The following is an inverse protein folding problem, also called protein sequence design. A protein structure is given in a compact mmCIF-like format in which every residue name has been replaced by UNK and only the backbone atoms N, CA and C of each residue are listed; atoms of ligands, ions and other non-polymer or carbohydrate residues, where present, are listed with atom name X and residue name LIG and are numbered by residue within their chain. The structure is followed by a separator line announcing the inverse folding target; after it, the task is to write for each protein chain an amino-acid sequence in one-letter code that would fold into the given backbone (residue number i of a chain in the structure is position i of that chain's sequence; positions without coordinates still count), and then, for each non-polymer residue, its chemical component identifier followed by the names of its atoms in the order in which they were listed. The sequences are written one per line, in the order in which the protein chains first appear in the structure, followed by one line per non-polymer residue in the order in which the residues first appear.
data_IF_068400000526
#
_entry.id   IF_068400000526
#
_cell.length_a   1.000
_cell.length_b   1.000
_cell.length_c   1.000
_cell.angle_alpha   90.00
_cell.angle_beta   90.00
_cell.angle_gamma   90.00
#
_symmetry.space_group_name_H-M   'P 1'
#
loop_
_entity.id
_entity.type
_entity.pdbx_description
1 polymer ?
#
# COMPACT_ATOMS: atom_id res chain seq x y z
N UNK A 1 -4.68 42.46 -55.94
CA UNK A 1 -3.20 42.20 -55.58
C UNK A 1 -3.05 41.95 -54.26
N UNK A 2 -2.64 40.75 -53.69
CA UNK A 2 -2.94 40.71 -52.56
C UNK A 2 -1.98 41.08 -51.45
N UNK A 3 -2.20 41.90 -50.53
CA UNK A 3 -1.61 42.37 -49.46
C UNK A 3 -1.63 41.20 -48.36
N UNK A 4 -1.06 40.13 -48.21
CA UNK A 4 -0.11 39.51 -47.30
C UNK A 4 1.00 40.42 -46.70
N UNK A 5 0.22 40.84 -45.73
CA UNK A 5 1.33 41.37 -44.65
C UNK A 5 2.42 40.53 -44.03
N UNK A 6 3.83 40.35 -44.47
CA UNK A 6 4.86 39.99 -43.91
C UNK A 6 5.38 39.76 -43.14
N UNK A 7 4.50 39.26 -41.68
CA UNK A 7 4.94 39.19 -40.56
C UNK A 7 5.65 38.10 -40.79
N UNK A 8 6.93 37.76 -41.16
CA UNK A 8 7.26 36.44 -41.01
C UNK A 8 8.14 36.19 -39.58
N UNK A 9 7.81 35.71 -38.44
CA UNK A 9 8.23 35.33 -37.81
C UNK A 9 9.94 34.61 -37.69
N UNK A 10 10.99 34.88 -37.30
CA UNK A 10 12.02 33.75 -37.50
C UNK A 10 11.86 33.07 -36.56
N UNK A 11 12.72 31.57 -37.26
CA UNK A 11 12.52 30.11 -36.79
C UNK A 11 13.88 29.27 -36.80
N UNK A 12 14.12 28.69 -35.54
CA UNK A 12 15.36 28.03 -35.60
C UNK A 12 15.38 26.85 -35.10
N UNK A 13 16.40 25.84 -35.17
CA UNK A 13 15.91 24.30 -34.33
C UNK A 13 17.92 24.36 -33.79
N UNK A 14 17.34 24.26 -32.38
CA UNK A 14 18.07 24.14 -31.25
C UNK A 14 18.94 22.46 -31.09
N UNK A 15 20.35 22.89 -31.65
CA UNK A 15 21.00 21.31 -31.42
C UNK A 15 21.93 21.06 -30.23
N UNK A 16 22.07 20.42 -29.31
CA UNK A 16 21.18 19.14 -29.17
C UNK A 16 19.48 19.44 -28.80
N UNK A 17 19.22 18.89 -29.39
CA UNK A 17 17.02 18.72 -28.77
C UNK A 17 17.27 18.02 -27.39
N UNK A 18 16.64 18.84 -26.29
CA UNK A 18 15.94 18.20 -25.07
C UNK A 18 15.60 17.07 -25.09
N UNK A 19 15.27 16.15 -24.02
CA UNK A 19 14.52 15.04 -23.99
C UNK A 19 13.56 15.33 -22.93
N UNK A 20 12.58 16.15 -23.80
CA UNK A 20 11.10 15.85 -23.44
C UNK A 20 10.03 14.89 -24.00
N UNK A 21 9.10 14.67 -22.73
CA UNK A 21 7.74 13.74 -23.24
C UNK A 21 6.66 14.22 -22.81
N UNK A 22 5.73 14.59 -23.61
CA UNK A 22 4.60 14.68 -24.27
C UNK A 22 3.70 14.20 -22.61
N UNK A 23 2.96 14.37 -21.84
CA UNK A 23 2.02 13.85 -20.91
C UNK A 23 0.94 14.17 -21.27
N UNK A 24 -0.23 13.28 -21.47
CA UNK A 24 -1.51 13.24 -21.17
C UNK A 24 -2.02 13.92 -19.80
N UNK A 25 -3.01 15.13 -19.67
CA UNK A 25 -3.24 15.81 -18.04
C UNK A 25 -4.71 15.56 -18.42
N UNK A 26 -5.23 14.38 -17.19
CA UNK A 26 -6.69 14.56 -16.72
C UNK A 26 -7.01 15.70 -16.20
N UNK A 27 -8.26 16.23 -16.02
CA UNK A 27 -8.59 17.46 -15.25
C UNK A 27 -8.38 17.73 -13.73
N UNK A 28 -8.34 16.43 -12.73
CA UNK A 28 -7.82 16.36 -11.69
C UNK A 28 -6.49 16.33 -11.82
N UNK A 29 -5.72 15.73 -12.23
CA UNK A 29 -4.48 15.90 -12.39
C UNK A 29 -4.15 17.52 -12.52
N UNK A 30 -4.23 18.08 -13.80
CA UNK A 30 -4.28 19.50 -13.88
C UNK A 30 -4.89 20.24 -12.82
N UNK A 31 -5.66 20.00 -12.43
CA UNK A 31 -6.19 20.56 -11.10
C UNK A 31 -4.88 21.08 -9.72
N UNK A 32 -4.34 19.53 -9.62
CA UNK A 32 -3.57 19.06 -8.52
C UNK A 32 -2.45 19.72 -9.37
N UNK A 33 -1.55 20.28 -10.07
CA UNK A 33 -0.53 20.65 -10.52
C UNK A 33 -0.54 22.43 -10.35
N UNK A 34 -1.59 22.87 -10.78
CA UNK A 34 -2.18 24.26 -10.76
C UNK A 34 -2.12 24.87 -9.76
N UNK A 35 -2.69 23.95 -8.54
CA UNK A 35 -3.09 24.23 -7.06
C UNK A 35 -1.69 24.36 -6.45
N UNK A 36 -1.48 25.39 -6.26
CA UNK A 36 -0.24 25.97 -5.40
C UNK A 36 -0.05 24.91 -3.96
N UNK A 37 0.89 24.54 -3.33
CA UNK A 37 0.66 24.46 -1.78
C UNK A 37 -0.09 24.55 -0.92
N UNK A 38 -1.26 24.78 -0.83
CA UNK A 38 -2.02 25.66 -0.02
C UNK A 38 -2.00 25.20 1.51
N UNK A 39 -1.11 24.03 1.36
CA UNK A 39 -1.17 22.72 2.29
C UNK A 39 0.68 22.73 3.39
N UNK A 40 0.74 23.58 3.68
CA UNK A 40 2.11 23.57 4.13
C UNK A 40 1.87 22.35 5.36
N UNK A 41 1.08 21.71 5.97
CA UNK A 41 0.61 21.08 6.95
C UNK A 41 0.72 19.59 6.52
N UNK A 42 0.52 19.33 5.09
CA UNK A 42 0.56 17.93 4.83
C UNK A 42 1.99 17.62 3.86
N UNK A 43 2.91 18.26 3.72
CA UNK A 43 4.41 18.40 2.74
C UNK A 43 4.82 17.81 3.53
N UNK A 44 4.97 17.54 4.89
CA UNK A 44 6.01 16.65 5.75
C UNK A 44 5.60 15.33 5.74
N UNK A 45 4.12 15.07 5.07
CA UNK A 45 3.83 13.82 4.84
C UNK A 45 4.00 13.10 3.77
N UNK A 46 3.88 14.36 2.14
CA UNK A 46 4.38 14.27 1.08
C UNK A 46 5.66 13.87 0.78
N UNK A 47 6.59 15.12 1.70
CA UNK A 47 8.00 14.46 1.51
C UNK A 47 8.80 13.36 2.07
N UNK A 48 8.23 12.63 3.11
CA UNK A 48 8.30 11.42 3.58
C UNK A 48 8.01 10.22 2.92
N UNK A 49 6.97 10.33 2.02
CA UNK A 49 6.40 9.39 1.08
C UNK A 49 6.49 9.47 -0.18
N UNK A 50 7.71 10.85 -0.75
CA UNK A 50 7.86 10.71 -2.46
C UNK A 50 7.46 11.88 -2.73
N UNK A 51 6.21 12.45 -2.51
CA UNK A 51 5.81 14.15 -2.96
C UNK A 51 4.26 13.60 -3.82
N UNK A 52 3.69 14.53 -4.10
CA UNK A 52 2.06 14.67 -4.54
C UNK A 52 1.67 14.02 -5.61
N UNK A 53 2.66 13.82 -6.36
CA UNK A 53 2.77 13.04 -7.82
C UNK A 53 3.94 11.74 -7.52
N UNK A 54 3.35 10.95 -8.24
CA UNK A 54 4.51 10.01 -7.89
C UNK A 54 4.65 8.78 -9.36
N UNK A 55 6.04 8.50 -9.97
CA UNK A 55 5.89 8.11 -11.19
C UNK A 55 6.25 6.45 -10.09
N UNK A 56 5.33 5.12 -10.06
CA UNK A 56 6.16 3.89 -9.37
C UNK A 56 5.69 2.84 -10.34
N UNK A 57 6.72 1.89 -10.09
CA UNK A 57 6.84 0.35 -10.79
C UNK A 57 6.76 -0.58 -10.08
N UNK A 58 6.00 -1.75 -10.40
CA UNK A 58 5.95 -2.60 -9.44
C UNK A 58 7.50 -3.08 -9.42
N UNK A 59 8.06 -3.72 -8.26
CA UNK A 59 9.20 -4.93 -8.05
C UNK A 59 8.84 -5.90 -9.76
N UNK A 60 10.53 -6.02 -9.64
CA UNK A 60 10.83 -7.35 -11.01
C UNK A 60 10.83 -8.60 -9.76
N UNK A 61 9.87 -9.26 -9.76
CA UNK A 61 10.19 -10.32 -9.50
C UNK A 61 11.01 -11.68 -10.64
N UNK A 62 12.32 -11.57 -9.94
CA UNK A 62 13.30 -12.26 -10.73
C UNK A 62 13.33 -13.76 -10.27
N UNK A 63 12.19 -14.11 -10.63
CA UNK A 63 11.87 -15.71 -10.86
C UNK A 63 12.20 -16.48 -12.34
N UNK A 64 13.06 -17.05 -12.47
CA UNK A 64 13.79 -17.71 -14.29
C UNK A 64 12.31 -18.43 -14.78
N UNK A 65 11.34 -17.30 -15.26
CA UNK A 65 10.61 -18.21 -16.45
C UNK A 65 9.69 -17.17 -17.14
N UNK A 66 10.96 -18.21 -18.34
CA UNK A 66 10.83 -17.25 -19.83
C UNK A 66 9.08 -17.36 -20.18
N UNK A 67 8.04 -16.48 -19.66
CA UNK A 67 7.02 -16.19 -20.09
C UNK A 67 7.09 -14.51 -20.16
N UNK A 68 6.74 -13.78 -20.98
CA UNK A 68 6.76 -12.35 -21.05
C UNK A 68 6.22 -11.45 -20.07
N UNK A 69 7.02 -10.70 -19.30
CA UNK A 69 6.46 -9.57 -18.27
C UNK A 69 5.00 -9.15 -18.60
N UNK A 70 3.49 -9.61 -18.08
CA UNK A 70 2.53 -9.14 -17.75
C UNK A 70 2.54 -8.34 -16.70
N UNK A 71 2.59 -6.87 -16.63
CA UNK A 71 2.57 -6.20 -15.52
C UNK A 71 3.97 -5.19 -15.40
N UNK A 72 4.38 -4.92 -16.09
CA UNK A 72 5.61 -3.81 -15.70
C UNK A 72 4.76 -2.76 -16.23
N UNK A 73 3.93 -2.29 -15.62
CA UNK A 73 3.35 -1.14 -16.13
C UNK A 73 4.13 0.15 -15.41
N UNK A 74 4.55 1.33 -15.83
CA UNK A 74 4.55 2.47 -15.15
C UNK A 74 3.48 3.21 -14.49
N UNK A 75 3.03 3.61 -13.40
CA UNK A 75 1.79 3.82 -12.67
C UNK A 75 2.52 5.35 -12.68
N UNK A 76 1.17 6.38 -13.00
CA UNK A 76 1.22 7.93 -12.03
C UNK A 76 0.26 7.92 -11.18
N UNK A 77 0.50 8.48 -9.51
CA UNK A 77 0.16 7.82 -8.44
C UNK A 77 -0.41 9.10 -7.61
N UNK A 78 -1.38 9.41 -7.50
CA UNK A 78 -1.23 10.85 -6.25
C UNK A 78 -1.69 10.18 -5.08
N UNK A 79 -2.41 10.90 -4.21
CA UNK A 79 -3.12 10.96 -2.91
C UNK A 79 -4.24 9.32 -3.09
N UNK A 80 -5.04 9.58 -4.28
CA UNK A 80 -6.82 9.11 -4.27
C UNK A 80 -6.72 8.15 -5.61
N UNK A 81 -6.02 8.69 -6.55
CA UNK A 81 -6.34 8.02 -8.03
C UNK A 81 -4.83 7.65 -8.34
N UNK A 82 -5.04 6.49 -9.54
CA UNK A 82 -4.03 5.87 -10.09
C UNK A 82 -3.87 5.54 -11.29
N UNK A 83 -2.62 6.01 -12.35
CA UNK A 83 -3.35 6.12 -13.71
C UNK A 83 -2.36 4.97 -14.46
N UNK A 84 -1.82 3.96 -15.24
CA UNK A 84 -1.30 3.23 -15.91
C UNK A 84 -0.88 4.05 -17.06
N UNK A 85 0.41 4.22 -17.33
CA UNK A 85 0.81 5.01 -18.30
C UNK A 85 1.29 4.42 -19.63
N UNK A 86 0.64 4.64 -20.71
CA UNK A 86 0.93 4.20 -21.97
C UNK A 86 1.26 4.81 -23.12
N UNK A 87 2.67 4.20 -23.73
CA UNK A 87 3.13 5.22 -24.61
C UNK A 87 2.39 5.15 -26.27
N UNK A 88 2.07 5.83 -26.52
CA UNK A 88 1.36 6.07 -28.24
C UNK A 88 2.02 7.19 -28.86
N UNK A 89 2.90 6.40 -30.23
CA UNK A 89 3.36 7.07 -31.23
C UNK A 89 2.83 7.87 -31.69
N UNK A 90 3.61 8.28 -32.61
CA UNK A 90 2.14 9.47 -33.67
C UNK A 90 3.99 9.48 -35.03
N UNK A 91 3.03 9.82 -35.90
CA UNK A 91 3.87 9.75 -37.37
C UNK A 91 3.51 11.19 -37.50
N UNK A 92 3.00 11.79 -36.70
CA UNK A 92 3.15 13.42 -37.32
C UNK A 92 4.61 13.73 -36.58
N UNK A 93 5.09 14.90 -37.30
CA UNK A 93 6.39 15.66 -36.57
C UNK A 93 5.80 16.97 -35.45
N UNK A 94 5.80 16.71 -34.45
CA UNK A 94 5.62 17.30 -33.60
C UNK A 94 7.03 18.24 -33.25
N UNK A 95 7.04 19.12 -32.81
CA UNK A 95 7.97 20.30 -32.38
C UNK A 95 7.55 20.90 -31.48
N UNK A 96 8.27 21.00 -30.32
CA UNK A 96 8.50 22.09 -28.79
C UNK A 96 8.94 23.12 -29.24
N UNK A 97 8.23 23.98 -29.24
CA UNK A 97 9.22 25.55 -29.48
C UNK A 97 9.04 26.17 -27.85
N UNK A 98 10.17 26.98 -27.89
CA UNK A 98 10.18 28.15 -27.00
C UNK A 98 10.60 29.56 -27.52
N UNK A 99 10.00 30.62 -26.76
CA UNK A 99 10.08 31.99 -27.73
C UNK A 99 11.85 32.20 -27.24
N UNK A 100 12.20 32.76 -28.37
CA UNK A 100 13.89 33.30 -28.43
C UNK A 100 13.61 34.35 -28.79
N UNK A 101 14.84 35.16 -28.11
CA UNK A 101 15.38 36.34 -28.03
C UNK A 101 15.87 37.28 -29.36
N UNK A 102 16.84 35.89 -29.37
CA UNK A 102 18.33 35.66 -30.28
C UNK A 102 18.08 35.12 -31.80
N UNK A 103 17.19 35.21 -32.11
CA UNK A 103 16.92 34.50 -33.25
C UNK A 103 17.85 35.86 -34.38
N UNK A 104 18.77 35.03 -35.45
CA UNK A 104 19.21 35.95 -36.15
C UNK A 104 18.37 36.24 -37.15
N UNK A 105 18.13 37.80 -37.50
CA UNK A 105 17.36 38.15 -38.07
C UNK A 105 17.99 37.61 -40.33
N UNK A 106 16.87 36.83 -41.18
CA UNK A 106 17.29 36.86 -42.67
C UNK A 106 17.69 38.05 -43.01
N UNK A 107 17.30 39.14 -42.93
CA UNK A 107 17.60 40.38 -43.05
C UNK A 107 19.16 41.14 -42.95
N UNK A 108 19.73 40.69 -41.44
CA UNK A 108 21.26 41.25 -41.57
C UNK A 108 21.27 39.84 -40.22
N UNK A 109 22.39 39.07 -40.50
CA UNK A 109 22.65 38.17 -39.52
C UNK A 109 23.49 38.73 -38.40
N UNK A 110 23.60 40.15 -38.18
CA UNK A 110 23.97 40.78 -37.00
C UNK A 110 23.38 41.30 -36.25
N UNK A 111 22.09 40.82 -36.54
CA UNK A 111 20.88 41.89 -35.90
C UNK A 111 19.87 40.78 -34.91
N UNK A 112 19.98 40.14 -34.07
CA UNK A 112 18.58 39.71 -33.22
C UNK A 112 17.42 40.23 -33.26
N UNK A 113 16.19 39.15 -33.72
CA UNK A 113 15.00 39.66 -33.43
C UNK A 113 14.35 38.23 -32.92
N UNK A 114 12.83 38.69 -31.60
CA UNK A 114 12.74 37.98 -31.48
C UNK A 114 11.53 36.96 -32.48
N UNK A 115 12.12 35.71 -31.85
CA UNK A 115 11.30 34.46 -32.46
C UNK A 115 11.17 33.16 -32.16
N UNK A 116 11.01 32.25 -32.73
CA UNK A 116 10.66 30.97 -32.19
C UNK A 116 11.73 29.87 -32.43
N UNK A 117 12.23 29.00 -31.10
CA UNK A 117 13.04 28.00 -31.44
C UNK A 117 12.56 26.43 -30.68
N UNK A 118 12.47 25.80 -31.79
CA UNK A 118 12.41 24.73 -31.65
C UNK A 118 13.37 24.17 -30.69
N UNK A 119 13.12 23.37 -29.51
CA UNK A 119 14.04 22.33 -28.76
C UNK A 119 13.98 20.95 -28.39
N UNK A 120 12.79 20.79 -28.61
CA UNK A 120 12.24 19.38 -28.62
C UNK A 120 11.72 18.62 -30.05
N UNK A 121 11.63 17.11 -30.20
CA UNK A 121 10.90 16.82 -31.31
C UNK A 121 9.83 15.31 -30.66
N UNK A 122 9.41 15.66 -29.86
CA UNK A 122 8.62 14.27 -29.28
C UNK A 122 8.02 13.55 -30.58
N UNK A 123 8.36 11.85 -30.58
CA UNK A 123 7.76 11.16 -31.36
C UNK A 123 6.67 10.70 -30.58
N UNK A 124 6.38 10.47 -29.81
CA UNK A 124 5.27 9.84 -28.73
C UNK A 124 4.59 10.39 -27.74
N UNK A 125 3.57 10.61 -27.34
CA UNK A 125 2.80 10.95 -26.23
C UNK A 125 2.51 10.03 -25.00
N UNK A 126 2.97 10.38 -24.14
CA UNK A 126 2.39 9.13 -22.82
C UNK A 126 1.08 9.34 -22.01
N UNK A 127 0.11 8.48 -22.56
CA UNK A 127 -1.31 8.34 -22.21
C UNK A 127 -1.85 8.12 -20.72
N UNK A 128 -2.92 8.52 -19.82
CA UNK A 128 -2.65 7.94 -18.52
C UNK A 128 -4.23 7.37 -18.65
N UNK A 129 -4.36 6.26 -18.22
CA UNK A 129 -5.17 4.79 -18.45
C UNK A 129 -5.69 4.82 -16.73
N UNK A 130 -6.96 5.08 -16.11
CA UNK A 130 -7.32 4.75 -14.80
C UNK A 130 -6.94 3.62 -14.59
N UNK A 131 -6.36 3.19 -13.61
CA UNK A 131 -6.21 1.39 -13.13
C UNK A 131 -7.41 1.25 -11.92
N UNK A 132 -8.13 0.35 -12.46
CA UNK A 132 -9.13 0.12 -11.13
C UNK A 132 -8.12 -1.17 -10.09
N UNK A 133 -8.79 -1.18 -9.08
CA UNK A 133 -7.80 -1.75 -7.75
C UNK A 133 -8.90 -1.81 -7.23
N UNK A 134 -8.59 -3.39 -5.84
CA UNK A 134 -9.64 -3.55 -5.01
C UNK A 134 -8.90 -2.91 -3.55
N UNK A 135 -9.28 -2.90 -2.71
CA UNK A 135 -8.65 -2.83 -1.36
C UNK A 135 -7.41 -4.17 -0.64
N UNK A 136 -8.84 -5.27 -1.01
CA UNK A 136 -7.65 -6.61 -1.14
C UNK A 136 -6.20 -6.67 -2.11
N UNK A 137 -6.56 -6.21 -3.33
CA UNK A 137 -5.22 -6.40 -4.08
C UNK A 137 -3.98 -5.43 -3.23
N UNK A 138 -3.99 -4.43 -3.20
CA UNK A 138 -3.17 -3.83 -1.67
C UNK A 138 -2.71 -4.52 -0.72
N UNK A 139 -3.55 -4.91 0.23
CA UNK A 139 -3.59 -5.27 1.43
C UNK A 139 -2.75 -7.10 0.84
N UNK A 140 -2.97 -7.22 -0.14
CA UNK A 140 -2.51 -8.62 -0.57
C UNK A 140 -0.78 -8.42 -1.10
N UNK A 141 -0.68 -7.07 -1.98
CA UNK A 141 0.56 -6.14 -2.00
C UNK A 141 1.16 -6.25 -0.88
N UNK A 142 1.25 -5.74 0.32
CA UNK A 142 1.97 -5.27 1.39
C UNK A 142 2.60 -6.99 1.54
N UNK A 143 1.41 -7.52 1.84
CA UNK A 143 1.70 -9.22 2.49
C UNK A 143 3.14 -9.87 1.55
N UNK A 144 2.65 -9.26 0.50
CA UNK A 144 3.80 -9.97 -0.15
C UNK A 144 5.30 -9.72 -0.31
N UNK A 145 5.14 -8.21 0.10
CA UNK A 145 6.47 -7.42 -0.32
C UNK A 145 6.97 -7.49 1.39
N UNK A 146 6.42 -7.61 2.92
CA UNK A 146 6.88 -7.09 4.05
C UNK A 146 7.07 -8.65 4.61
N UNK A 147 8.15 -8.81 5.26
CA UNK A 147 8.43 -10.21 6.47
C UNK A 147 7.32 -10.22 7.26
N UNK A 148 6.63 -11.54 7.67
CA UNK A 148 6.10 -11.38 9.02
C UNK A 148 7.29 -11.58 10.08
N UNK A 149 6.91 -10.63 10.95
CA UNK A 149 8.48 -10.50 12.16
C UNK A 149 7.92 -12.10 12.92
N UNK A 150 9.47 -12.59 12.75
CA UNK A 150 8.97 -14.04 14.10
C UNK A 150 8.89 -13.88 15.32
N UNK A 151 8.12 -14.32 15.73
CA UNK A 151 7.63 -14.24 17.22
C UNK A 151 7.18 -15.93 18.05
N UNK A 152 7.75 -15.67 19.31
CA UNK A 152 8.77 -15.25 19.82
C UNK A 152 10.13 -15.28 18.98
N UNK A 153 11.15 -14.37 19.27
CA UNK A 153 12.47 -14.48 19.07
C UNK A 153 13.28 -15.36 19.38
N UNK A 154 13.97 -16.53 18.97
CA UNK A 154 14.79 -17.13 19.40
C UNK A 154 16.24 -15.81 19.33
N UNK A 155 17.03 -15.82 20.45
CA UNK A 155 17.88 -15.21 20.81
C UNK A 155 19.48 -15.80 20.06
N UNK A 156 19.21 -16.87 19.15
CA UNK A 156 20.03 -17.43 18.25
C UNK A 156 19.40 -17.42 17.16
N UNK A 157 18.38 -16.64 16.30
CA UNK A 157 17.98 -16.11 15.20
C UNK A 157 18.26 -15.73 14.61
N UNK A 158 19.29 -15.38 13.55
CA UNK A 158 19.67 -14.55 12.91
C UNK A 158 18.42 -13.51 11.64
N UNK A 159 18.71 -12.52 12.26
CA UNK A 159 17.89 -11.22 11.98
C UNK A 159 17.07 -11.31 10.34
N UNK A 160 15.87 -10.90 10.52
CA UNK A 160 15.08 -11.13 8.88
C UNK A 160 15.79 -10.93 7.73
N UNK A 161 16.17 -11.94 6.76
CA UNK A 161 17.06 -11.11 5.54
C UNK A 161 16.16 -10.53 4.91
N UNK A 162 16.35 -9.02 4.49
CA UNK A 162 15.68 -8.33 3.55
C UNK A 162 14.76 -7.28 4.62
N UNK A 163 14.90 -6.22 4.88
CA UNK A 163 13.88 -5.36 5.56
C UNK A 163 13.69 -3.95 4.75
N UNK A 164 12.19 -3.86 4.45
CA UNK A 164 12.27 -2.89 3.70
C UNK A 164 11.54 -1.62 4.45
N UNK A 165 12.52 0.07 4.20
CA UNK A 165 12.21 1.16 4.49
C UNK A 165 10.86 1.46 4.34
N UNK A 166 9.75 2.07 4.99
CA UNK A 166 8.58 2.66 4.72
C UNK A 166 8.48 3.22 3.39
N UNK A 167 9.47 4.53 3.26
CA UNK A 167 9.28 4.97 1.79
C UNK A 167 9.88 3.68 0.63
N UNK A 168 10.35 2.92 1.08
CA UNK A 168 10.72 1.88 -0.01
C UNK A 168 9.33 0.94 -0.35
N UNK A 169 8.68 0.40 0.58
CA UNK A 169 7.34 0.00 0.51
C UNK A 169 6.59 0.91 -0.20
N UNK A 170 6.17 1.86 -0.10
CA UNK A 170 5.02 2.78 -0.29
C UNK A 170 5.83 2.82 -1.94
N UNK A 171 7.30 3.31 -2.03
CA UNK A 171 7.45 3.41 -3.70
C UNK A 171 7.04 2.57 -4.34
N UNK A 172 7.60 0.76 -3.73
CA UNK A 172 7.54 -0.26 -4.60
C UNK A 172 5.91 -0.60 -4.76
N UNK A 173 4.96 -0.16 -4.14
CA UNK A 173 3.36 0.08 -4.44
C UNK A 173 2.61 0.40 -5.51
N UNK A 174 2.19 0.19 -6.55
CA UNK A 174 1.42 1.16 -7.99
C UNK A 174 0.47 1.51 -7.18
N UNK A 175 0.03 1.53 -6.16
CA UNK A 175 -1.07 2.30 -5.92
C UNK A 175 -2.03 3.95 -5.42
N UNK A 176 -2.72 4.67 -5.02
CA UNK A 176 -2.65 5.47 -3.98
C UNK A 176 -2.67 5.61 -2.90
N UNK A 177 -1.64 6.93 -2.46
CA UNK A 177 -1.17 6.93 -0.95
C UNK A 177 -2.45 6.81 -0.19
N UNK A 178 -3.08 7.46 0.20
CA UNK A 178 -4.71 7.26 0.81
C UNK A 178 -4.43 5.21 1.02
N UNK A 179 -4.69 4.79 -0.31
CA UNK A 179 -4.54 3.44 0.25
C UNK A 179 -3.65 2.53 0.30
N UNK A 180 -2.97 2.90 0.15
CA UNK A 180 -1.25 2.52 1.06
C UNK A 180 -1.62 2.30 2.38
N UNK A 181 -1.53 3.67 3.23
CA UNK A 181 -1.81 4.05 4.15
C UNK A 181 -2.69 3.39 4.77
N UNK A 182 -4.11 3.35 4.63
CA UNK A 182 -5.69 2.54 5.18
C UNK A 182 -5.01 1.10 4.94
N UNK A 183 -4.33 0.47 3.85
CA UNK A 183 -4.01 -0.85 4.01
C UNK A 183 -2.71 -1.18 4.90
N UNK A 184 -1.95 -0.76 4.73
CA UNK A 184 -0.51 -0.48 5.87
C UNK A 184 -1.51 -0.43 7.50
N UNK A 185 -2.32 0.16 8.05
CA UNK A 185 -3.14 -0.22 8.50
C UNK A 185 -3.77 -0.97 9.21
N UNK A 186 -4.82 -1.91 8.00
CA UNK A 186 -5.37 -3.34 8.21
C UNK A 186 -4.60 -4.01 8.13
N UNK A 187 -3.19 -4.40 7.55
CA UNK A 187 -2.35 -5.50 7.77
C UNK A 187 -1.57 -5.10 9.00
N UNK A 188 -1.73 -4.35 10.01
CA UNK A 188 -1.12 -3.92 11.40
C UNK A 188 0.26 -3.76 11.21
N UNK A 189 0.79 -2.98 9.77
CA UNK A 189 2.04 -2.79 9.42
C UNK A 189 2.59 -1.94 10.99
N UNK A 190 3.87 -2.64 10.98
CA UNK A 190 4.74 -1.72 12.44
C UNK A 190 6.42 -1.74 12.22
N UNK A 191 6.68 -0.71 12.95
CA UNK A 191 8.44 -0.47 12.59
C UNK A 191 8.57 -1.11 13.84
N UNK A 192 9.99 -1.87 13.63
CA UNK A 192 11.29 -2.38 14.72
C UNK A 192 12.48 -1.94 14.57
N UNK A 193 12.96 -1.55 15.68
CA UNK A 193 14.05 -0.79 15.84
C UNK A 193 13.98 0.09 17.02
N UNK A 194 15.40 -0.09 17.52
CA UNK A 194 15.54 0.86 18.78
C UNK A 194 16.32 2.36 18.18
N UNK A 195 17.08 2.31 17.02
CA UNK A 195 18.23 3.16 16.43
C UNK A 195 17.72 4.46 15.71
N UNK A 196 17.56 5.79 16.75
CA UNK A 196 16.90 6.66 16.16
C UNK A 196 17.95 7.34 14.68
N UNK A 197 18.81 6.43 14.61
CA UNK A 197 19.71 6.50 13.06
C UNK A 197 19.86 5.53 11.86
N UNK A 198 19.00 4.36 12.02
CA UNK A 198 18.81 3.11 11.34
C UNK A 198 17.25 3.26 11.02
N UNK A 199 17.30 3.06 8.90
CA UNK A 199 16.16 3.03 8.75
C UNK A 199 14.94 2.19 9.28
N UNK A 200 13.85 2.60 10.05
CA UNK A 200 12.98 1.47 10.71
C UNK A 200 12.66 0.81 9.32
N UNK A 201 12.66 -0.27 9.97
CA UNK A 201 12.32 -1.92 9.49
C UNK A 201 10.82 -2.09 9.17
N UNK A 202 10.37 -2.55 8.36
CA UNK A 202 8.81 -2.46 8.48
C UNK A 202 8.48 -4.18 8.16
N UNK A 203 7.47 -4.13 9.49
CA UNK A 203 6.48 -5.49 9.48
C UNK A 203 5.82 -5.76 9.32
N UNK A 204 4.95 -6.99 8.88
CA UNK A 204 3.53 -7.60 9.13
C UNK A 204 3.86 -8.78 10.40
N UNK A 205 2.92 -8.12 11.81
CA UNK A 205 2.94 -9.25 12.73
C UNK A 205 2.28 -10.73 12.42
N UNK A 206 2.88 -11.48 13.17
CA UNK A 206 1.92 -12.56 13.26
C UNK A 206 0.68 -12.80 14.31
N UNK A 207 -0.05 -13.80 13.97
CA UNK A 207 -1.41 -13.59 14.76
C UNK A 207 -0.76 -13.97 15.93
N UNK A 208 -0.05 -14.52 16.46
CA UNK A 208 0.29 -15.01 17.88
C UNK A 208 0.89 -13.48 18.59
N UNK A 209 1.74 -12.32 17.98
CA UNK A 209 2.50 -11.53 18.31
C UNK A 209 0.85 -10.78 18.28
N UNK A 210 0.00 -10.38 17.45
CA UNK A 210 -1.04 -9.51 17.66
C UNK A 210 -1.69 -9.95 19.26
N UNK A 211 -2.18 -11.10 19.14
CA UNK A 211 -2.65 -11.17 20.74
C UNK A 211 -2.27 -11.43 21.76
N UNK A 212 -0.70 -11.48 21.81
CA UNK A 212 0.11 -11.26 22.68
C UNK A 212 0.22 -9.48 23.23
N UNK A 213 -0.21 -8.74 21.66
CA UNK A 213 -0.16 -7.57 22.17
C UNK A 213 -0.90 -7.12 22.90
N UNK A 214 -1.94 -7.70 22.14
CA UNK A 214 -3.69 -7.02 23.04
C UNK A 214 -3.26 -7.21 24.32
N UNK A 215 -3.06 -8.41 24.64
CA UNK A 215 -3.39 -9.01 26.47
C UNK A 215 -2.12 -8.31 26.63
N UNK A 216 -1.18 -8.05 26.62
CA UNK A 216 -0.10 -6.86 27.14
C UNK A 216 -0.87 -5.40 27.59
N UNK A 217 -1.50 -5.11 26.60
CA UNK A 217 -2.38 -3.61 26.56
C UNK A 217 -3.61 -3.77 27.53
N UNK A 218 -4.55 -5.25 27.39
CA UNK A 218 -5.11 -4.98 28.24
C UNK A 218 -4.55 -5.36 29.82
N UNK A 219 -3.58 -5.96 30.31
CA UNK A 219 -2.95 -6.02 31.39
C UNK A 219 -2.58 -4.44 31.63
N UNK A 220 -1.89 -3.54 30.62
CA UNK A 220 -1.45 -1.89 31.15
C UNK A 220 -2.63 -1.23 31.18
N UNK A 221 -3.42 -1.33 30.78
CA UNK A 221 -4.71 -0.62 31.00
C UNK A 221 -5.34 -0.84 32.33
N UNK A 222 -5.24 -2.33 33.28
CA UNK A 222 -5.88 -2.53 34.20
C UNK A 222 -4.68 -2.07 35.20
N UNK A 223 -3.57 -2.22 35.22
CA UNK A 223 -2.72 -1.83 35.94
C UNK A 223 -2.55 0.12 35.98
N UNK A 224 -2.51 0.59 35.08
CA UNK A 224 -2.75 2.11 34.90
C UNK A 224 -4.33 2.32 35.37
N UNK A 225 -5.48 1.64 35.86
CA UNK A 225 -6.88 1.66 35.88
C UNK A 225 -7.50 2.60 34.84
N UNK A 226 -7.41 2.48 33.32
CA UNK A 226 -7.58 3.42 32.58
C UNK A 226 -9.02 2.63 31.38
N UNK A 227 -9.90 3.04 31.63
CA UNK A 227 -10.98 2.47 31.23
C UNK A 227 -11.22 1.92 29.44
N UNK A 228 -10.38 1.05 29.09
CA UNK A 228 -10.30 0.39 27.66
C UNK A 228 -11.71 1.37 26.78
N UNK A 229 -13.12 1.16 27.49
CA UNK A 229 -13.70 1.69 26.36
C UNK A 229 -14.53 2.65 26.23
N UNK A 230 -13.70 4.02 27.08
CA UNK A 230 -13.64 4.93 27.10
C UNK A 230 -11.94 5.77 26.79
N UNK A 231 -11.31 4.72 26.58
CA UNK A 231 -9.70 5.03 26.13
C UNK A 231 -10.27 6.41 25.07
N UNK A 232 -9.58 7.77 25.53
CA UNK A 232 -9.03 8.34 24.48
C UNK A 232 -7.36 8.06 24.13
N UNK A 233 -7.28 7.91 22.89
CA UNK A 233 -5.91 7.10 22.62
C UNK A 233 -4.50 8.29 22.49
N UNK A 234 -4.51 9.75 22.94
CA UNK A 234 -4.01 10.56 23.88
C UNK A 234 -3.22 10.26 24.54
N UNK A 235 -3.58 8.85 25.11
CA UNK A 235 -2.68 8.57 26.38
C UNK A 235 -1.94 7.22 26.10
N UNK A 236 -2.42 7.30 24.41
CA UNK A 236 -1.63 5.51 24.26
C UNK A 236 -0.18 5.72 24.50
N UNK A 237 0.89 6.83 24.50
CA UNK A 237 2.12 6.90 24.80
C UNK A 237 2.79 6.32 26.04
N UNK A 238 1.78 6.91 26.77
CA UNK A 238 2.34 6.36 28.70
C UNK A 238 1.76 5.12 28.36
N UNK A 239 0.84 4.17 27.84
CA UNK A 239 0.61 2.85 28.15
C UNK A 239 1.53 2.12 26.89
N UNK A 240 2.13 2.78 26.20
CA UNK A 240 2.71 1.75 25.00
C UNK A 240 4.42 1.86 25.60
N UNK A 241 4.80 3.18 26.37
CA UNK A 241 5.93 3.30 26.91
C UNK A 241 6.08 1.87 28.45
N UNK A 242 5.27 1.62 29.34
CA UNK A 242 4.68 0.43 30.21
C UNK A 242 4.91 -0.67 29.34
N UNK A 243 3.89 -0.68 28.29
CA UNK A 243 4.24 -1.98 27.53
C UNK A 243 5.73 -2.33 27.03
N UNK A 244 7.10 -1.75 26.64
CA UNK A 244 7.82 -1.98 26.04
C UNK A 244 8.99 -2.09 27.48
N UNK A 245 8.66 -1.21 28.43
CA UNK A 245 9.54 -2.02 30.01
C UNK A 245 9.18 -3.02 30.45
N UNK A 246 8.11 -3.63 30.01
CA UNK A 246 7.61 -5.07 30.68
C UNK A 246 7.90 -6.16 29.43
N UNK A 247 7.23 -5.59 27.98
CA UNK A 247 6.77 -6.97 27.18
C UNK A 247 8.20 -7.01 26.14
N UNK A 248 8.91 -5.76 25.95
CA UNK A 248 9.82 -5.49 24.96
C UNK A 248 9.22 -4.22 23.63
N UNK A 249 10.09 -3.51 23.33
CA UNK A 249 9.73 -2.43 22.13
C UNK A 249 9.03 -2.71 21.29
N UNK A 250 9.06 -4.42 20.55
CA UNK A 250 8.18 -4.70 19.39
C UNK A 250 6.53 -4.87 19.55
N UNK A 251 6.33 -5.39 21.47
CA UNK A 251 4.91 -5.22 21.69
C UNK A 251 4.33 -4.05 21.63
N UNK A 252 5.05 -3.36 22.14
CA UNK A 252 4.39 -1.93 22.03
C UNK A 252 4.40 -1.24 21.00
N UNK A 253 5.36 -2.01 19.86
CA UNK A 253 4.84 -1.27 18.24
C UNK A 253 3.71 -1.72 17.87
N UNK A 254 3.57 -3.12 18.32
CA UNK A 254 2.49 -3.74 17.57
C UNK A 254 1.00 -3.86 18.43
N UNK A 255 1.03 -2.92 19.56
CA UNK A 255 -0.33 -2.16 19.86
C UNK A 255 -0.67 -1.09 19.37
N UNK A 256 0.42 0.07 19.23
CA UNK A 256 0.07 1.03 18.68
C UNK A 256 -0.44 0.66 16.80
N UNK A 257 0.27 -0.10 16.47
CA UNK A 257 -0.97 -0.34 15.13
C UNK A 257 -2.00 -0.99 15.17
N UNK A 258 -1.94 -2.19 16.38
CA UNK A 258 -3.92 -2.74 16.76
C UNK A 258 -4.46 -1.46 17.37
N UNK A 259 -4.18 -0.43 17.97
CA UNK A 259 -5.17 0.47 18.44
C UNK A 259 -5.13 1.30 17.07
N UNK A 260 -3.95 2.06 15.99
CA UNK A 260 -4.44 3.13 14.89
C UNK A 260 -5.40 2.77 14.02
N UNK A 261 -5.88 0.66 13.68
CA UNK A 261 -6.81 0.18 13.26
C UNK A 261 -8.47 0.49 13.34
N UNK A 262 -7.90 0.12 14.82
CA UNK A 262 -9.54 0.25 15.60
C UNK A 262 -9.96 1.67 16.33
N UNK A 263 -9.52 2.84 16.00
CA UNK A 263 -9.76 4.08 16.21
C UNK A 263 -10.61 4.89 15.56
N UNK A 264 -11.65 4.92 15.84
CA UNK A 264 -12.78 5.61 15.49
C UNK A 264 -12.57 7.11 15.16
N UNK A 265 -12.48 7.92 14.16
CA UNK A 265 -12.48 9.15 13.91
C UNK A 265 -13.41 10.04 14.12
N UNK A 266 -13.74 11.35 14.89
CA UNK A 266 -14.73 11.57 15.13
C UNK A 266 -15.34 12.22 13.77
N UNK A 267 -16.42 12.27 12.74
CA UNK A 267 -16.76 12.27 11.57
C UNK A 267 -17.29 13.87 11.27
N UNK A 268 -16.98 14.88 12.87
CA UNK A 268 -18.00 15.98 12.77
C UNK A 268 -16.73 16.76 13.65
N UNK A 269 -16.62 18.04 13.08
CA UNK A 269 -16.15 19.04 13.75
C UNK A 269 -14.22 19.67 13.56
N UNK A 270 -13.61 18.78 13.33
CA UNK A 270 -11.90 19.42 12.91
C UNK A 270 -12.30 20.03 11.78
N UNK A 271 -12.01 21.10 11.55
CA UNK A 271 -11.88 22.05 10.85
C UNK A 271 -10.42 22.10 10.75
N UNK A 272 -9.71 21.22 10.02
CA UNK A 272 -8.35 20.84 9.46
C UNK A 272 -8.09 19.61 8.99
N UNK A 273 -7.94 18.47 9.55
CA UNK A 273 -7.55 17.44 9.05
C UNK A 273 -8.20 16.39 7.70
N UNK A 274 -7.53 16.55 7.00
CA UNK A 274 -7.24 15.63 5.47
C UNK A 274 -7.00 14.34 5.78
N UNK A 275 -8.15 13.34 5.09
CA UNK A 275 -7.67 12.03 5.51
C UNK A 275 -6.00 11.35 5.31
N UNK A 276 -5.21 11.94 4.58
CA UNK A 276 -4.09 11.58 4.95
C UNK A 276 -3.10 11.83 6.04
N UNK A 277 -3.99 13.49 6.29
CA UNK A 277 -3.40 13.05 7.95
C UNK A 277 -4.27 12.38 9.28
N UNK A 278 -5.01 12.25 8.99
CA UNK A 278 -5.96 11.20 9.86
C UNK A 278 -5.06 9.35 9.63
N UNK A 279 -4.72 9.42 8.70
CA UNK A 279 -3.63 8.27 8.11
C UNK A 279 -2.34 8.50 8.29
N UNK A 280 -1.68 9.37 8.78
CA UNK A 280 -0.18 9.83 9.01
C UNK A 280 0.39 9.67 10.17
N UNK A 281 -0.39 10.98 11.14
CA UNK A 281 0.06 10.89 12.26
C UNK A 281 -0.66 11.88 13.50
N UNK A 282 -2.02 11.63 13.30
CA UNK A 282 -3.25 11.95 13.98
C UNK A 282 -3.80 10.39 14.95
N UNK A 283 -3.74 10.35 16.39
CA UNK A 283 -4.36 9.37 16.91
C UNK A 283 -5.12 9.99 17.55
N UNK A 284 -5.90 10.64 17.65
CA UNK A 284 -7.65 10.96 18.57
C UNK A 284 -8.98 10.02 18.06
N UNK A 285 -9.25 9.82 19.01
CA UNK A 285 -10.81 9.39 18.84
C UNK A 285 -11.25 8.20 20.17
N UNK A 286 -11.70 7.65 19.75
CA UNK A 286 -12.43 6.01 20.26
C UNK A 286 -12.02 4.81 20.10
N UNK A 287 -12.40 4.05 20.57
CA UNK A 287 -12.08 2.38 20.01
C UNK A 287 -12.84 2.13 19.61
N UNK A 288 -13.67 1.30 18.37
CA UNK A 288 -14.35 0.62 17.34
C UNK A 288 -14.19 -0.68 18.50
N UNK A 289 -14.87 -0.54 19.58
CA UNK A 289 -15.09 -2.21 20.55
C UNK A 289 -15.74 -2.84 19.79
N UNK A 290 -16.94 -2.98 18.73
CA UNK A 290 -17.83 -4.05 18.32
C UNK A 290 -16.73 -4.38 17.54
N UNK A 291 -16.37 -3.70 16.35
CA UNK A 291 -15.17 -4.33 15.40
C UNK A 291 -13.89 -5.30 15.99
N UNK A 292 -13.18 -4.27 16.84
CA UNK A 292 -11.94 -4.75 17.86
C UNK A 292 -12.44 -6.01 18.31
N UNK A 293 -13.86 -6.51 19.29
CA UNK A 293 -14.46 -7.30 19.60
C UNK A 293 -14.31 -8.64 18.48
N UNK A 294 -15.09 -8.31 17.46
CA UNK A 294 -15.34 -9.04 16.39
C UNK A 294 -13.99 -9.66 15.79
N UNK A 295 -13.15 -8.64 15.71
CA UNK A 295 -11.60 -9.39 15.56
C UNK A 295 -11.27 -9.92 15.96
N UNK A 296 -10.55 -10.03 17.43
CA UNK A 296 -10.57 -10.68 18.76
C UNK A 296 -10.95 -11.61 18.72
N UNK A 297 -11.94 -11.94 18.28
CA UNK A 297 -12.51 -13.41 18.72
C UNK A 297 -12.03 -14.06 17.51
N UNK A 298 -12.22 -13.50 15.94
CA UNK A 298 -11.43 -14.56 14.62
C UNK A 298 -9.82 -14.76 15.10
N UNK A 299 -9.26 -13.76 15.90
CA UNK A 299 -7.41 -13.96 15.88
C UNK A 299 -7.42 -15.22 17.12
N UNK A 300 -8.48 -15.04 18.39
CA UNK A 300 -8.36 -16.27 19.16
C UNK A 300 -8.64 -17.56 18.70
N UNK A 301 -9.01 -17.78 17.58
CA UNK A 301 -9.42 -18.95 16.68
C UNK A 301 -8.28 -19.31 15.75
N UNK A 302 -7.63 -18.28 15.24
CA UNK A 302 -6.85 -18.44 14.47
C UNK A 302 -4.92 -18.89 15.09
N UNK A 303 -5.33 -18.38 16.28
CA UNK A 303 -4.16 -18.62 16.98
C UNK A 303 -4.61 -20.19 17.87
N UNK A 304 -5.13 -20.41 17.25
CA UNK A 304 -5.65 -22.07 18.35
C UNK A 304 -4.82 -23.26 17.58
N UNK A 305 -4.79 -23.78 18.28
CA UNK A 305 -4.20 -25.60 18.05
C UNK A 305 -4.91 -25.84 16.46
N UNK A 306 -4.47 -25.64 15.64
CA UNK A 306 -5.04 -26.29 14.41
C UNK A 306 -5.77 -24.98 13.74
N UNK A 307 -6.11 -24.06 14.11
CA UNK A 307 -6.98 -23.47 13.78
C UNK A 307 -8.65 -23.46 13.92
N UNK A 308 -8.56 -24.43 15.23
CA UNK A 308 -9.79 -24.82 15.97
C UNK A 308 -9.92 -25.08 17.11
N UNK A 309 -11.45 -23.99 17.70
CA UNK A 309 -11.66 -23.90 18.80
C UNK A 309 -13.13 -24.80 19.27
N UNK A 310 -13.20 -24.91 21.01
CA UNK A 310 -14.48 -25.41 21.25
C UNK A 310 -15.05 -23.77 21.32
N UNK A 311 -16.87 -23.98 21.03
CA UNK A 311 -17.08 -23.12 21.52
C UNK A 311 -17.09 -22.46 22.88
N UNK A 312 -17.60 -23.07 23.56
CA UNK A 312 -17.26 -22.27 24.96
C UNK A 312 -15.64 -22.02 25.23
N UNK A 313 -14.95 -22.65 25.36
CA UNK A 313 -13.46 -22.32 25.15
C UNK A 313 -13.64 -20.87 24.70
N UNK A 314 -13.86 -20.95 23.09
CA UNK A 314 -13.80 -19.51 22.61
C UNK A 314 -14.70 -18.37 23.70
N UNK A 315 -15.64 -18.70 23.69
CA UNK A 315 -16.50 -17.64 24.45
C UNK A 315 -15.86 -17.07 25.97
N UNK A 316 -15.20 -18.23 27.02
CA UNK A 316 -14.67 -17.44 27.98
C UNK A 316 -13.34 -17.03 27.37
N UNK A 317 -12.41 -17.50 26.78
CA UNK A 317 -10.98 -16.54 26.11
C UNK A 317 -11.15 -15.77 25.40
N UNK A 318 -12.72 -15.80 25.01
CA UNK A 318 -12.91 -14.01 24.24
C UNK A 318 -13.35 -13.05 25.12
N UNK A 319 -13.96 -13.19 26.35
CA UNK A 319 -14.65 -12.64 26.98
C UNK A 319 -13.48 -12.06 28.17
N UNK A 320 -12.22 -13.13 28.37
CA UNK A 320 -11.08 -12.51 29.02
C UNK A 320 -10.02 -11.61 28.45
N UNK A 321 -10.32 -11.11 27.14
CA UNK A 321 -9.46 -10.48 26.15
C UNK A 321 -10.24 -9.19 26.65
N UNK A 322 -11.43 -9.00 26.77
CA UNK A 322 -12.26 -7.91 26.79
C UNK A 322 -12.64 -7.12 27.54
N UNK A 323 -13.14 -5.57 27.89
CA UNK A 323 -13.35 -5.40 28.82
C UNK A 323 -15.05 -5.89 29.26
N UNK A 324 -15.59 -5.55 30.65
CA UNK A 324 -16.98 -5.97 30.49
C UNK A 324 -18.49 -5.58 29.80
N UNK A 325 -18.22 -4.78 29.50
CA UNK A 325 -19.11 -3.39 28.40
C UNK A 325 -19.14 -4.21 27.27
N UNK A 326 -18.41 -4.39 26.44
CA UNK A 326 -18.07 -5.16 25.21
C UNK A 326 -18.53 -6.92 25.43
N UNK A 327 -18.82 -7.57 26.27
CA UNK A 327 -19.09 -8.67 26.26
C UNK A 327 -20.30 -9.12 25.94
N UNK A 328 -21.11 -8.36 25.69
CA UNK A 328 -22.74 -8.16 24.72
C UNK A 328 -21.96 -8.78 23.32
N UNK A 329 -21.16 -8.11 22.81
CA UNK A 329 -20.81 -8.44 21.09
C UNK A 329 -19.99 -9.67 20.70
N UNK A 330 -19.60 -10.37 22.18
CA UNK A 330 -19.48 -12.11 21.87
C UNK A 330 -20.30 -12.61 21.46
N UNK A 331 -20.59 -12.95 20.25
CA UNK A 331 -21.41 -13.95 19.42
C UNK A 331 -21.25 -14.44 18.45
N UNK A 332 -20.78 -15.87 18.53
CA UNK A 332 -20.09 -16.64 17.64
C UNK A 332 -20.72 -16.13 15.91
N UNK A 333 -21.83 -15.98 15.82
CA UNK A 333 -22.62 -15.56 14.49
C UNK A 333 -21.90 -14.13 13.93
N UNK A 334 -21.12 -13.27 14.42
CA UNK A 334 -20.19 -12.28 14.83
C UNK A 334 -18.98 -12.40 13.80
N UNK A 335 -18.41 -13.36 14.15
CA UNK A 335 -17.48 -14.53 13.24
C UNK A 335 -17.41 -15.07 11.69
N UNK A 336 -18.61 -14.78 11.75
CA UNK A 336 -19.54 -15.05 10.12
C UNK A 336 -18.19 -14.62 8.89
N UNK A 337 -17.87 -15.39 8.40
CA UNK A 337 -16.85 -14.66 7.10
C UNK A 337 -15.35 -15.28 7.67
N UNK A 338 -15.30 -15.09 8.53
CA UNK A 338 -13.53 -15.72 9.06
C UNK A 338 -13.67 -16.71 9.59
N UNK A 339 -14.37 -17.02 10.41
CA UNK A 339 -14.57 -18.70 11.12
C UNK A 339 -16.16 -19.41 10.42
N UNK A 340 -15.67 -20.56 10.29
CA UNK A 340 -16.88 -21.52 10.04
C UNK A 340 -17.21 -22.46 11.45
N UNK A 341 -18.45 -22.62 11.75
CA UNK A 341 -19.02 -23.16 12.82
C UNK A 341 -19.30 -24.53 12.46
N UNK A 342 -18.11 -25.63 12.56
CA UNK A 342 -18.25 -27.02 12.33
C UNK A 342 -19.84 -27.48 13.69
N UNK A 343 -20.49 -28.05 13.15
CA UNK A 343 -21.81 -29.17 13.80
C UNK A 343 -21.45 -29.81 14.83
N UNK A 344 -20.16 -29.68 15.34
CA UNK A 344 -19.91 -30.06 16.44
C UNK A 344 -19.66 -29.46 18.09
N UNK A 345 -20.08 -27.87 18.04
CA UNK A 345 -20.15 -26.59 18.33
C UNK A 345 -18.12 -26.79 18.53
N UNK A 346 -17.47 -26.63 17.55
CA UNK A 346 -16.09 -26.24 17.16
C UNK A 346 -16.29 -25.03 16.51
N UNK A 347 -15.42 -23.95 16.61
CA UNK A 347 -15.19 -22.89 15.60
C UNK A 347 -13.94 -23.23 14.91
N UNK A 348 -14.06 -23.43 13.41
CA UNK A 348 -12.37 -23.39 12.60
C UNK A 348 -12.19 -22.05 11.96
N UNK A 349 -11.51 -21.60 12.07
CA UNK A 349 -10.50 -20.41 11.20
C UNK A 349 -10.55 -21.02 9.97
N UNK A 350 -11.34 -19.76 8.77
CA UNK A 350 -11.14 -20.09 7.50
C UNK A 350 -10.04 -19.16 6.90
N UNK A 351 -9.44 -20.05 6.29
CA UNK A 351 -7.61 -19.73 5.96
C UNK A 351 -8.06 -18.74 4.94
N UNK A 352 -7.68 -18.15 4.35
CA UNK A 352 -8.01 -17.19 3.14
C UNK A 352 -7.64 -17.69 2.06
N UNK A 353 -7.91 -18.79 1.42
CA UNK A 353 -8.20 -19.55 0.03
C UNK A 353 -7.85 -18.34 -1.16
N UNK A 354 -7.42 -17.15 -0.60
CA UNK A 354 -6.88 -15.78 -1.95
C UNK A 354 -5.96 -15.59 -1.56
N UNK A 355 -5.42 -15.66 -0.21
CA UNK A 355 -4.12 -15.14 0.22
C UNK A 355 -3.22 -16.22 0.22
N UNK A 356 -2.40 -16.78 -0.15
CA UNK A 356 -1.76 -18.02 0.28
C UNK A 356 -0.53 -17.28 1.51
N UNK A 357 -0.70 -18.13 2.40
CA UNK A 357 0.20 -17.83 3.78
C UNK A 357 -0.03 -19.68 4.03
N UNK A 358 0.66 -20.26 3.73
CA UNK A 358 1.15 -21.63 3.66
C UNK A 358 2.10 -21.28 4.42
N UNK A 359 2.09 -22.10 6.32
CA UNK A 359 3.12 -22.34 7.13
C UNK A 359 3.75 -22.87 6.69
N UNK A 360 5.17 -22.70 5.66
CA UNK A 360 6.49 -23.98 5.09
C UNK A 360 7.00 -24.03 6.38
N UNK A 361 6.66 -25.19 7.46
CA UNK A 361 6.96 -25.55 8.00
C UNK A 361 8.08 -26.96 7.54
N UNK A 362 9.36 -26.80 7.30
CA UNK A 362 10.13 -28.06 6.74
C UNK A 362 10.26 -29.21 7.12
N UNK A 363 9.74 -30.07 6.18
CA UNK A 363 10.25 -31.35 6.53
C UNK A 363 10.36 -31.98 5.21
N UNK A 364 11.88 -32.17 4.81
CA UNK A 364 11.90 -32.86 3.75
C UNK A 364 12.61 -34.25 3.67
N UNK A 365 11.96 -34.90 3.50
CA UNK A 365 12.16 -36.68 2.74
C UNK A 365 11.49 -37.30 1.99
N UNK A 366 11.42 -37.82 0.98
CA UNK A 366 10.64 -38.72 0.48
C UNK A 366 10.39 -38.97 -1.13
N UNK A 367 11.15 -39.02 -2.16
CA UNK A 367 10.75 -39.28 -3.69
C UNK A 367 9.80 -40.47 -3.68
N UNK A 368 8.31 -39.91 -4.34
CA UNK A 368 8.04 -41.08 -5.47
C UNK A 368 6.98 -40.35 -6.15
N UNK A 369 7.37 -40.27 -7.87
CA UNK A 369 6.57 -40.36 -9.11
C UNK A 369 6.68 -40.73 -9.87
N UNK A 370 5.73 -41.95 -10.97
CA UNK A 370 4.77 -41.11 -10.92
C UNK A 370 3.45 -42.23 -11.86
N UNK A 371 2.17 -41.63 -11.40
CA UNK A 371 1.23 -42.80 -12.60
C UNK A 371 -0.03 -41.35 -13.29
N UNK A 372 -0.05 -41.33 -14.88
CA UNK A 372 -0.76 -41.03 -15.57
C UNK A 372 -1.77 -39.56 -15.36
N UNK A 373 -1.64 -38.73 -16.35
CA UNK A 373 -2.49 -37.89 -16.75
C UNK A 373 -3.96 -38.56 -17.38
N UNK A 374 -4.64 -37.52 -18.17
CA UNK A 374 -5.25 -37.20 -18.92
C UNK A 374 -5.83 -35.91 -19.22
N UNK A 375 -5.12 -35.42 -19.96
CA UNK A 375 -5.95 -34.28 -21.05
C UNK A 375 -6.25 -32.55 -20.74
N UNK A 376 -6.14 -31.70 -20.77
CA UNK A 376 -6.58 -30.30 -20.82
C UNK A 376 -5.80 -30.27 -22.78
N UNK A 377 -7.30 -30.22 -23.69
CA UNK A 377 -6.87 -29.61 -25.19
C UNK A 377 -6.23 -28.71 -25.47
N UNK A 378 -5.23 -28.55 -26.70
CA UNK A 378 -4.37 -27.03 -26.95
C UNK A 378 -5.95 -27.01 -27.94
N UNK A 379 -5.84 -25.38 -27.77
CA UNK A 379 -6.33 -24.42 -28.61
C UNK A 379 -6.14 -24.10 -30.16
N UNK A 380 -4.19 -24.57 -30.03
CA UNK A 380 -3.72 -24.01 -31.18
C UNK A 380 -3.70 -24.88 -32.69
N UNK A 381 -4.40 -26.05 -31.81
CA UNK A 381 -4.70 -27.57 -33.48
C UNK A 381 -5.86 -26.52 -34.39
N UNK A 382 -6.69 -25.82 -33.67
CA UNK A 382 -8.00 -25.58 -34.08
C UNK A 382 -7.69 -24.56 -35.26
N UNK A 383 -6.73 -23.88 -35.54
CA UNK A 383 -5.96 -22.39 -36.44
C UNK A 383 -5.33 -22.82 -37.75
N UNK A 384 -4.61 -24.20 -37.62
CA UNK A 384 -3.54 -25.23 -38.23
C UNK A 384 -4.74 -25.53 -39.43
N UNK A 385 -5.79 -25.80 -39.65
CA UNK A 385 -6.45 -27.03 -40.06
C UNK A 385 -7.38 -25.50 -41.12
N UNK A 386 -7.05 -23.99 -40.85
CA UNK A 386 -7.71 -23.62 -41.32
C UNK A 386 -7.15 -22.66 -42.63
N UNK A 387 -6.07 -23.34 -43.01
CA UNK A 387 -5.01 -22.58 -43.99
C UNK A 387 -4.74 -23.47 -45.14
N UNK A 388 -5.57 -24.76 -45.35
CA UNK A 388 -5.26 -25.52 -46.62
C UNK A 388 -6.88 -25.42 -47.21
N UNK A 389 -7.72 -24.89 -47.58
CA UNK A 389 -8.83 -24.50 -49.15
C UNK A 389 -7.67 -24.10 -50.05
#
# INVERSE_FOLDING_TARGET
MSTQSSLSVPFSIIHPQEHVRLLELPPELLKLIETKSDRPDLDHIYNALGGRVQLKSAPTESSGTTTKPKDQYLHLCTENHVWAVRQVSTSNSVHILSPSTDTPSLDNPTSTSPGLSAFAQPTSTLELLPTPYTAGDVESAICRLLVIHPWPLDPSDPPPAHTLSDRDLSASLPYPLSVILRAKRRCFVFFAGDDEQQQQSVYVPAPELLLAAWKAFASQCAIKRVDVAALDVSGLGDITAGIALDEGAVVAAVVRAVVKEFVAFPLEGSEGGGELERLGCGLKGQLKGKELTEWLGGLSVQCAPRGVLGTAELMEEWQNLLPREWWEWCKVEALKGTCEVEGAGKVRWRGDEKGGLAASSGTAAGNAAPSSIPNKRNWHEKFAAQRKR
#
